data_IF_586321585623
#
_entry.id   IF_586321585623
#
_cell.length_a   1.000
_cell.length_b   1.000
_cell.length_c   1.000
_cell.angle_alpha   90.00
_cell.angle_beta   90.00
_cell.angle_gamma   90.00
#
_symmetry.space_group_name_H-M   'P 1'
#
loop_
_entity.id
_entity.type
_entity.pdbx_description
1 polymer ?
#
# COMPACT_ATOMS: atom_id res chain seq x y z
N UNK A 1 -6.86 3.07 -24.69
CA UNK A 1 -6.72 4.08 -23.74
C UNK A 1 -5.13 4.17 -23.72
N UNK A 2 -4.23 3.11 -23.18
CA UNK A 2 -2.85 3.08 -23.14
C UNK A 2 -2.24 3.59 -24.58
N UNK A 3 -2.36 3.00 -25.44
CA UNK A 3 -2.30 4.06 -26.94
C UNK A 3 -2.34 4.94 -27.17
N UNK A 4 -2.96 5.62 -26.37
CA UNK A 4 -3.80 7.16 -26.42
C UNK A 4 -2.97 8.00 -25.62
N UNK A 5 -2.07 7.47 -24.86
CA UNK A 5 -1.20 8.20 -23.67
C UNK A 5 0.00 9.17 -24.28
N UNK A 6 -0.38 10.22 -24.15
CA UNK A 6 1.13 11.34 -24.65
C UNK A 6 1.85 10.85 -23.50
N UNK A 7 3.07 11.30 -23.63
CA UNK A 7 3.87 11.19 -22.76
C UNK A 7 3.43 12.39 -22.10
N UNK A 8 3.63 12.90 -20.82
CA UNK A 8 3.05 14.04 -19.95
C UNK A 8 3.26 13.61 -18.75
N UNK A 9 3.72 15.07 -17.99
CA UNK A 9 3.87 15.17 -16.42
C UNK A 9 2.60 14.10 -15.96
N UNK A 10 2.72 13.76 -15.32
CA UNK A 10 1.46 13.22 -14.34
C UNK A 10 1.12 13.84 -13.04
N UNK A 11 0.13 14.70 -12.74
CA UNK A 11 -0.60 15.18 -11.72
C UNK A 11 0.23 14.24 -10.49
N UNK A 12 0.42 15.40 -9.05
CA UNK A 12 0.27 14.66 -8.27
C UNK A 12 -0.77 13.86 -7.35
N UNK A 13 -0.99 12.49 -6.72
CA UNK A 13 -2.32 12.59 -6.69
C UNK A 13 -2.93 13.14 -5.56
N UNK A 14 -2.32 13.48 -4.83
CA UNK A 14 -2.64 13.71 -3.45
C UNK A 14 -2.90 15.81 -3.68
N UNK A 15 -2.41 16.28 -4.55
CA UNK A 15 -2.69 18.05 -4.23
C UNK A 15 -4.15 18.36 -5.25
N UNK A 16 -4.67 17.64 -5.88
CA UNK A 16 -5.64 17.47 -7.12
C UNK A 16 -7.02 16.93 -6.10
N UNK A 17 -6.94 16.23 -5.29
CA UNK A 17 -7.88 14.85 -4.52
C UNK A 17 -9.49 15.96 -4.43
N UNK A 18 -9.32 17.17 -4.22
CA UNK A 18 -10.70 17.53 -3.80
C UNK A 18 -12.25 18.08 -4.96
N UNK A 19 -11.43 17.40 -6.36
CA UNK A 19 -12.73 17.66 -7.63
C UNK A 19 -12.56 17.00 -8.92
N UNK A 20 -11.72 16.01 -8.55
CA UNK A 20 -11.42 14.90 -9.82
C UNK A 20 -12.24 13.70 -9.89
N UNK A 21 -13.63 14.53 -10.74
CA UNK A 21 -14.02 13.47 -11.82
C UNK A 21 -13.62 13.69 -13.21
N UNK A 22 -13.00 13.08 -13.79
CA UNK A 22 -12.85 12.23 -14.71
C UNK A 22 -14.29 12.75 -15.65
N UNK A 23 -14.18 13.58 -16.91
CA UNK A 23 -14.82 13.92 -17.72
C UNK A 23 -14.75 13.31 -18.85
N UNK A 24 -13.54 12.30 -18.94
CA UNK A 24 -13.04 11.09 -20.31
C UNK A 24 -14.04 9.82 -19.72
N UNK A 25 -14.54 9.72 -20.47
CA UNK A 25 -15.75 8.32 -20.63
C UNK A 25 -15.00 7.44 -20.90
N UNK A 26 -14.51 7.41 -22.28
CA UNK A 26 -13.25 6.14 -22.43
C UNK A 26 -12.27 5.45 -21.29
N UNK A 27 -11.84 6.62 -20.27
CA UNK A 27 -10.94 5.97 -19.15
C UNK A 27 -12.21 5.66 -18.20
N UNK A 28 -13.27 6.19 -17.59
CA UNK A 28 -13.96 5.99 -17.09
C UNK A 28 -14.93 4.32 -17.03
N UNK A 29 -14.81 4.05 -18.53
CA UNK A 29 -15.46 3.09 -18.86
C UNK A 29 -14.86 2.14 -18.72
N UNK A 30 -13.89 2.32 -18.96
CA UNK A 30 -12.46 1.41 -19.23
C UNK A 30 -12.07 0.24 -17.40
N UNK A 31 -12.27 -1.17 -17.74
CA UNK A 31 -12.47 -1.73 -17.13
C UNK A 31 -13.41 -2.17 -15.96
N UNK A 32 -14.56 -0.94 -16.40
CA UNK A 32 -15.80 -0.73 -14.93
C UNK A 32 -16.75 -1.85 -15.67
N UNK A 33 -16.53 -3.20 -15.51
CA UNK A 33 -17.71 -4.43 -16.37
C UNK A 33 -18.87 -4.54 -15.21
N UNK A 34 -18.78 -3.79 -13.69
CA UNK A 34 -19.66 -3.98 -12.35
C UNK A 34 -20.52 -2.42 -12.90
N UNK A 35 -19.99 -1.18 -13.00
CA UNK A 35 -20.51 -0.11 -13.36
C UNK A 35 -20.36 0.70 -11.72
N UNK A 36 -19.57 0.39 -10.95
CA UNK A 36 -19.27 0.29 -9.38
C UNK A 36 -18.13 1.14 -9.56
N UNK A 37 -16.99 1.32 -10.19
CA UNK A 37 -15.85 2.37 -10.89
C UNK A 37 -14.61 1.37 -10.17
N UNK A 38 -15.23 -0.26 -10.24
CA UNK A 38 -14.13 -0.88 -9.77
C UNK A 38 -13.07 -1.58 -10.89
N UNK A 39 -11.57 -1.03 -11.02
CA UNK A 39 -11.01 -1.61 -11.94
C UNK A 39 -10.25 -3.25 -12.13
N UNK A 40 -9.78 -3.06 -10.71
CA UNK A 40 -8.81 -3.74 -10.16
C UNK A 40 -8.73 -4.28 -8.93
N UNK A 41 -8.04 -5.21 -8.00
CA UNK A 41 -7.66 -5.16 -6.69
C UNK A 41 -6.38 -5.18 -6.46
N UNK A 42 -5.34 -4.35 -6.09
CA UNK A 42 -4.04 -4.60 -5.23
C UNK A 42 -3.80 -5.69 -4.33
N UNK A 43 -3.28 -6.23 -4.07
CA UNK A 43 -2.78 -6.91 -2.90
C UNK A 43 -1.30 -7.34 -2.37
N UNK A 44 -1.22 -6.69 -1.47
CA UNK A 44 0.83 -6.48 -0.97
C UNK A 44 0.78 -7.51 0.07
N UNK A 45 1.27 -8.97 0.20
CA UNK A 45 1.05 -9.90 1.33
C UNK A 45 2.04 -9.59 2.04
N UNK A 46 2.93 -8.53 2.09
CA UNK A 46 4.02 -8.33 2.87
C UNK A 46 3.41 -7.54 4.19
N UNK A 47 2.07 -6.83 3.64
CA UNK A 47 1.92 -5.63 5.47
C UNK A 47 0.50 -6.18 5.13
N UNK A 48 0.16 -7.28 4.47
CA UNK A 48 -1.37 -7.95 4.72
C UNK A 48 -2.51 -6.76 3.79
N UNK A 49 -2.40 -6.00 2.92
CA UNK A 49 -3.47 -5.23 2.30
C UNK A 49 -4.05 -5.94 0.81
N UNK A 50 -5.22 -5.53 0.82
CA UNK A 50 -5.72 -6.17 -0.31
C UNK A 50 -6.82 -4.93 -0.25
N UNK A 51 -6.73 -4.25 -1.43
CA UNK A 51 -7.89 -2.82 -1.76
C UNK A 51 -8.50 -3.35 -3.32
N UNK A 52 -9.38 -2.47 -3.45
CA UNK A 52 -10.01 -2.44 -4.48
C UNK A 52 -9.37 -1.15 -5.43
N UNK A 53 -8.99 -1.11 -6.65
CA UNK A 53 -8.44 -0.05 -6.99
C UNK A 53 -9.79 0.40 -7.88
N UNK A 54 -10.39 1.87 -7.63
CA UNK A 54 -10.94 2.60 -8.35
C UNK A 54 -10.81 3.69 -9.62
N UNK A 55 -11.30 3.86 -10.09
CA UNK A 55 -10.92 5.24 -11.12
C UNK A 55 -10.59 6.64 -10.38
N UNK A 56 -9.34 7.53 -10.63
CA UNK A 56 -9.59 8.33 -10.50
C UNK A 56 -8.67 8.28 -9.01
N UNK A 57 -7.63 9.41 -8.64
CA UNK A 57 -7.44 9.58 -7.34
C UNK A 57 -8.69 10.31 -6.42
N UNK A 58 -9.78 11.06 -6.58
CA UNK A 58 -10.54 11.58 -6.16
C UNK A 58 -10.51 11.32 -4.63
N UNK A 59 -10.54 12.33 -3.39
CA UNK A 59 -10.60 12.19 -2.00
C UNK A 59 -12.05 11.06 -1.55
N UNK A 60 -13.26 11.43 -2.40
CA UNK A 60 -14.17 10.30 -2.54
C UNK A 60 -13.63 8.65 -2.32
N UNK A 61 -12.67 8.92 -3.53
CA UNK A 61 -12.14 7.12 -3.57
C UNK A 61 -10.91 7.04 -2.45
N UNK A 62 -10.03 8.13 -2.49
CA UNK A 62 -8.63 7.89 -1.43
C UNK A 62 -8.96 7.62 0.17
N UNK A 63 -10.20 7.92 0.75
CA UNK A 63 -10.75 8.25 1.72
C UNK A 63 -11.12 6.53 1.87
N UNK A 64 -11.60 6.01 1.25
CA UNK A 64 -11.79 4.41 1.60
C UNK A 64 -11.25 3.23 0.73
N UNK A 65 -9.95 3.49 -0.48
CA UNK A 65 -10.22 2.39 -1.61
C UNK A 65 -8.45 3.03 -2.10
N UNK A 66 -8.17 2.48 -2.67
CA UNK A 66 -7.02 2.40 -3.55
C UNK A 66 -7.22 3.41 -5.06
N UNK A 67 -6.90 4.26 -6.06
CA UNK A 67 -7.47 5.19 -6.86
C UNK A 67 -6.46 4.90 -8.03
N UNK A 68 -6.59 4.12 -8.92
CA UNK A 68 -5.93 4.62 -10.33
C UNK A 68 -5.70 6.08 -10.51
N UNK A 69 -4.12 6.37 -11.10
CA UNK A 69 -4.06 7.97 -11.44
C UNK A 69 -4.02 7.79 -12.86
N UNK A 70 -5.34 8.91 -12.95
CA UNK A 70 -5.58 9.25 -14.06
C UNK A 70 -4.24 9.52 -14.86
N UNK A 71 -4.01 9.32 -16.45
CA UNK A 71 -2.86 9.59 -17.05
C UNK A 71 -1.74 8.81 -17.23
N UNK A 72 -1.55 7.69 -16.15
CA UNK A 72 -1.17 6.76 -16.60
C UNK A 72 -1.88 5.17 -16.80
N UNK A 73 -0.86 4.58 -17.22
CA UNK A 73 -1.50 3.34 -18.00
C UNK A 73 -2.40 2.28 -16.81
N UNK A 74 -3.62 1.75 -17.53
CA UNK A 74 -4.46 1.35 -16.86
C UNK A 74 -3.77 0.21 -16.68
N UNK A 75 -4.08 -0.79 -15.41
CA UNK A 75 -3.34 -1.60 -14.62
C UNK A 75 -3.75 -3.43 -15.07
N UNK A 76 -3.56 -3.00 -16.55
CA UNK A 76 -4.11 -4.37 -17.50
C UNK A 76 -2.13 -4.83 -17.54
N UNK A 77 -1.11 -4.43 -17.30
CA UNK A 77 0.07 -5.01 -17.52
C UNK A 77 0.42 -4.82 -18.90
N UNK A 78 1.70 -4.98 -19.78
CA UNK A 78 2.16 -5.21 -20.98
C UNK A 78 3.53 -4.52 -20.91
N UNK A 79 3.91 -4.18 -22.31
CA UNK A 79 5.48 -4.32 -22.67
C UNK A 79 5.11 -2.49 -22.80
N UNK A 80 5.71 -1.68 -22.50
CA UNK A 80 5.67 0.26 -21.90
C UNK A 80 4.39 0.38 -21.93
N UNK A 81 4.14 -0.02 -20.03
CA UNK A 81 3.21 0.26 -19.76
C UNK A 81 3.37 0.89 -18.25
N UNK A 82 3.25 1.45 -17.72
CA UNK A 82 3.74 1.96 -16.31
C UNK A 82 2.39 2.23 -15.56
N UNK A 83 1.33 1.60 -14.67
CA UNK A 83 0.52 1.97 -13.78
C UNK A 83 0.75 2.32 -12.21
N UNK A 84 0.30 3.27 -12.32
CA UNK A 84 0.62 4.50 -10.75
C UNK A 84 -1.31 3.93 -10.19
N UNK A 85 -1.11 3.42 -8.92
CA UNK A 85 -2.12 2.87 -7.75
C UNK A 85 -1.75 3.82 -6.84
N UNK A 86 -2.70 4.99 -6.16
CA UNK A 86 -1.80 5.83 -5.10
C UNK A 86 -3.36 5.65 -4.25
N UNK A 87 -2.89 5.60 -3.00
CA UNK A 87 -4.00 5.39 -1.42
C UNK A 87 -2.96 5.99 -0.40
N UNK A 88 -4.07 6.73 0.78
CA UNK A 88 -3.48 7.12 1.70
C UNK A 88 -2.96 6.39 2.69
N UNK A 89 -1.77 7.15 3.59
CA UNK A 89 -1.37 6.44 5.02
C UNK A 89 -1.70 7.82 5.82
N UNK A 90 -2.08 6.40 7.27
CA UNK A 90 -2.66 7.08 8.02
C UNK A 90 -3.87 7.78 8.37
N UNK A 91 -4.54 7.47 7.99
CA UNK A 91 -6.18 7.93 8.20
C UNK A 91 -6.47 6.51 9.24
N UNK A 92 -6.81 7.45 10.26
CA UNK A 92 -7.71 7.19 11.45
C UNK A 92 -9.11 5.79 10.85
N UNK A 93 -9.24 5.65 10.03
CA UNK A 93 -10.62 4.87 9.34
C UNK A 93 -9.83 3.86 8.74
N UNK A 94 -8.83 4.18 8.20
CA UNK A 94 -8.60 2.75 7.61
C UNK A 94 -6.65 2.53 7.10
N UNK A 95 -6.01 1.56 7.02
CA UNK A 95 -5.18 0.70 7.34
C UNK A 95 -4.68 1.48 5.46
N UNK A 96 -5.16 1.04 4.59
CA UNK A 96 -5.03 1.72 3.05
C UNK A 96 -3.34 1.25 2.83
N UNK A 97 -2.46 2.42 2.65
CA UNK A 97 -1.33 2.10 2.43
C UNK A 97 -0.25 2.79 3.62
N UNK A 98 -0.60 2.78 4.64
CA UNK A 98 -0.23 3.43 6.14
C UNK A 98 1.05 2.24 6.07
N UNK A 99 1.42 1.35 6.13
CA UNK A 99 2.58 0.44 6.35
C UNK A 99 3.75 0.07 4.95
N UNK A 100 3.24 0.47 3.58
CA UNK A 100 4.23 0.60 2.81
C UNK A 100 5.08 0.59 2.44
N UNK A 101 5.72 1.73 3.74
CA UNK A 101 7.40 1.53 3.76
C UNK A 101 7.91 0.00 4.54
N UNK A 102 7.52 -0.44 5.03
CA UNK A 102 8.13 -1.77 5.31
C UNK A 102 8.13 -2.93 4.06
N UNK A 103 7.63 -2.21 2.57
CA UNK A 103 7.61 -2.67 1.27
C UNK A 103 9.28 -2.85 1.51
N UNK A 104 10.13 -3.87 0.80
CA UNK A 104 11.47 -3.89 0.72
C UNK A 104 11.58 -4.60 -0.84
N UNK A 105 12.57 -4.57 -1.70
CA UNK A 105 13.15 -4.56 -2.73
C UNK A 105 13.28 -6.19 -3.00
N UNK A 106 12.63 -7.18 -3.56
CA UNK A 106 12.28 -8.12 -3.75
C UNK A 106 11.04 -8.54 -3.28
N UNK A 107 10.31 -7.93 -2.48
CA UNK A 107 8.91 -8.42 -1.90
C UNK A 107 7.82 -8.48 -3.53
N UNK A 108 6.97 -9.05 -2.91
CA UNK A 108 6.27 -8.65 -4.04
C UNK A 108 4.46 -8.11 -4.29
N UNK A 109 3.81 -7.80 -4.84
CA UNK A 109 2.66 -7.15 -4.58
C UNK A 109 1.75 -7.69 -6.02
N UNK A 110 0.34 -7.64 -5.74
CA UNK A 110 -0.29 -8.46 -7.11
C UNK A 110 -1.15 -7.27 -7.81
N UNK A 111 -1.79 -7.40 -8.95
CA UNK A 111 -2.88 -6.78 -9.42
C UNK A 111 -3.98 -7.97 -9.68
N UNK A 112 -4.83 -7.65 -9.57
CA UNK A 112 -6.09 -8.53 -9.45
C UNK A 112 -6.85 -8.00 -10.69
N UNK A 113 -6.78 -8.04 -11.92
CA UNK A 113 -7.58 -7.37 -12.99
C UNK A 113 -8.18 -8.72 -14.00
N UNK A 114 -9.51 -7.89 -14.59
CA UNK A 114 -10.22 -9.09 -15.09
C UNK A 114 -10.06 -10.58 -14.48
N UNK A 115 -9.62 -11.35 -15.00
CA UNK A 115 -9.36 -12.94 -14.59
C UNK A 115 -7.95 -13.63 -14.54
N UNK A 116 -7.10 -12.01 -14.83
CA UNK A 116 -5.59 -12.38 -14.42
C UNK A 116 -4.77 -11.92 -12.92
N UNK A 117 -4.11 -12.75 -12.17
CA UNK A 117 -2.94 -12.54 -11.51
C UNK A 117 -1.96 -11.91 -12.12
N UNK A 118 -1.62 -10.21 -11.93
CA UNK A 118 0.02 -10.01 -12.97
C UNK A 118 0.62 -9.97 -11.04
N UNK A 119 1.44 -10.15 -11.35
CA UNK A 119 2.73 -10.49 -10.02
C UNK A 119 4.05 -9.45 -10.36
N UNK A 120 4.36 -8.38 -9.65
CA UNK A 120 5.31 -7.58 -9.64
C UNK A 120 6.22 -7.56 -8.27
N UNK A 121 7.83 -7.41 -8.53
CA UNK A 121 8.51 -7.43 -8.03
C UNK A 121 9.39 -6.14 -7.69
N UNK A 122 9.56 -5.59 -6.42
CA UNK A 122 9.68 -4.37 -5.72
C UNK A 122 11.36 -4.06 -6.58
N UNK A 123 11.85 -3.44 -6.79
CA UNK A 123 12.86 -3.07 -7.38
C UNK A 123 13.44 -1.83 -7.36
N UNK A 124 12.10 -0.60 -7.08
CA UNK A 124 12.68 0.78 -6.87
C UNK A 124 11.97 1.20 -5.80
N UNK A 125 12.58 1.42 -4.59
CA UNK A 125 11.69 2.30 -3.93
C UNK A 125 12.26 3.75 -3.95
N UNK A 126 11.50 4.73 -3.85
CA UNK A 126 11.96 6.71 -3.77
C UNK A 126 11.36 7.08 -3.24
N UNK A 127 11.87 8.12 -2.07
CA UNK A 127 10.45 9.54 -1.76
C UNK A 127 10.76 10.29 -2.49
N UNK A 128 10.38 11.01 -2.80
CA UNK A 128 10.40 12.60 -3.55
C UNK A 128 9.84 13.40 -3.38
N UNK A 129 9.45 14.94 -3.90
CA UNK A 129 8.65 16.34 -3.58
C UNK A 129 7.42 15.76 -4.79
N UNK A 130 6.28 16.38 -4.61
CA UNK A 130 5.17 16.10 -5.15
C UNK A 130 5.20 16.38 -6.53
N UNK A 131 5.89 17.40 -6.68
CA UNK A 131 5.74 17.69 -7.85
C UNK A 131 6.60 16.84 -9.27
N UNK A 132 7.75 16.43 -8.75
CA UNK A 132 8.80 15.01 -9.20
C UNK A 132 8.40 14.05 -9.04
N UNK A 133 7.41 13.81 -10.69
CA UNK A 133 7.12 12.09 -10.72
C UNK A 133 7.51 11.86 -12.06
N UNK A 134 9.12 11.92 -11.98
CA UNK A 134 10.44 11.38 -12.98
C UNK A 134 10.24 9.84 -12.76
N UNK A 135 9.72 9.32 -11.07
CA UNK A 135 9.78 8.31 -11.30
C UNK A 135 8.49 7.60 -11.58
N UNK A 136 7.95 7.97 -12.27
CA UNK A 136 5.96 7.32 -12.70
C UNK A 136 6.47 7.58 -14.28
N UNK A 137 7.35 7.92 -15.19
CA UNK A 137 7.46 7.70 -16.91
C UNK A 137 7.36 6.32 -16.82
N UNK A 138 6.83 6.35 -18.16
CA UNK A 138 6.86 4.90 -18.79
C UNK A 138 7.92 4.54 -19.28
N UNK A 139 8.66 3.53 -19.29
CA UNK A 139 10.27 2.61 -19.21
C UNK A 139 9.85 1.86 -20.72
N UNK A 140 10.85 2.10 -21.50
CA UNK A 140 10.48 1.38 -22.80
C UNK A 140 10.95 0.09 -22.28
N UNK A 141 10.16 -0.90 -23.25
CA UNK A 141 10.55 -2.52 -22.99
C UNK A 141 9.96 -2.80 -21.19
N UNK A 142 9.29 -2.13 -20.85
CA UNK A 142 8.95 -2.76 -19.07
C UNK A 142 7.71 -2.38 -19.07
N UNK A 143 7.24 -3.49 -18.56
CA UNK A 143 5.89 -3.41 -17.68
C UNK A 143 5.95 -3.66 -16.25
N UNK A 144 5.93 -2.04 -15.73
CA UNK A 144 5.85 -1.49 -14.45
C UNK A 144 4.75 -1.29 -13.85
N UNK A 145 4.43 -1.26 -12.35
CA UNK A 145 3.30 -0.83 -11.41
C UNK A 145 3.90 0.09 -10.24
N UNK A 146 3.92 1.75 -10.01
CA UNK A 146 3.85 1.59 -9.17
C UNK A 146 2.82 2.24 -7.92
N UNK A 147 3.16 1.90 -6.34
CA UNK A 147 2.23 2.01 -5.16
C UNK A 147 3.00 3.68 -5.07
N UNK A 148 1.90 4.66 -4.91
CA UNK A 148 1.88 6.02 -3.99
C UNK A 148 1.52 6.03 -2.89
N UNK A 149 2.27 6.71 -1.77
CA UNK A 149 1.49 7.02 -1.02
C UNK A 149 2.17 8.47 -0.74
N UNK A 150 2.03 9.31 0.88
CA UNK A 150 2.39 10.16 1.00
C UNK A 150 3.45 9.95 2.24
N UNK A 151 4.54 10.60 2.24
CA UNK A 151 5.70 10.59 3.52
C UNK A 151 6.44 11.42 4.00
N UNK A 152 6.72 12.09 5.25
CA UNK A 152 6.50 10.57 6.35
C UNK A 152 5.34 10.88 6.86
N UNK A 153 5.01 10.09 7.44
CA UNK A 153 3.63 9.18 8.33
C UNK A 153 3.01 10.77 9.28
N UNK A 154 1.95 11.45 8.77
CA UNK A 154 1.50 12.66 9.17
C UNK A 154 1.73 13.46 9.21
N UNK A 155 3.49 13.81 8.37
CA UNK A 155 3.97 14.87 7.81
C UNK A 155 3.03 15.37 6.44
N UNK A 156 3.26 13.93 5.43
CA UNK A 156 2.73 14.25 4.06
C UNK A 156 3.63 15.02 3.26
N UNK A 157 4.55 15.58 3.40
CA UNK A 157 5.34 16.47 2.92
C UNK A 157 5.77 16.03 1.63
N UNK A 158 6.34 14.90 1.25
CA UNK A 158 7.11 14.27 0.32
C UNK A 158 5.76 12.73 -0.13
N UNK A 159 6.03 11.97 -1.37
CA UNK A 159 5.72 11.01 -1.87
C UNK A 159 6.52 9.47 -1.53
N UNK A 160 6.37 8.75 -1.14
CA UNK A 160 6.74 7.35 -1.09
C UNK A 160 6.31 6.49 -2.24
N UNK A 161 7.09 6.36 -3.48
CA UNK A 161 6.61 5.39 -4.34
C UNK A 161 7.15 3.92 -4.19
N UNK A 162 6.56 3.11 -4.37
CA UNK A 162 7.20 1.96 -4.36
C UNK A 162 7.31 1.46 -5.99
N UNK A 163 8.05 1.01 -6.68
CA UNK A 163 7.58 0.54 -7.95
C UNK A 163 7.98 -0.58 -8.63
N UNK A 164 7.19 -1.94 -8.81
CA UNK A 164 7.84 -3.28 -9.16
C UNK A 164 7.31 -3.26 -10.68
N UNK A 165 8.51 -4.49 -11.40
CA UNK A 165 8.01 -4.83 -12.54
C UNK A 165 7.41 -6.15 -12.66
N UNK A 166 7.16 -6.32 -14.15
CA UNK A 166 6.56 -7.71 -14.07
C UNK A 166 7.32 -8.93 -13.83
N UNK A 167 6.78 -10.14 -12.86
CA UNK A 167 7.08 -11.45 -13.01
C UNK A 167 6.80 -12.44 -13.14
N UNK A 168 7.05 -13.69 -13.21
CA UNK A 168 6.57 -14.92 -13.19
C UNK A 168 5.18 -14.72 -11.83
N UNK A 169 3.85 -15.39 -12.17
CA UNK A 169 3.22 -15.24 -10.49
C UNK A 169 3.55 -16.83 -10.04
N UNK A 170 4.16 -16.55 -8.89
CA UNK A 170 4.51 -17.79 -7.57
C UNK A 170 3.70 -17.79 -6.61
N UNK A 171 2.60 -18.82 -6.39
CA UNK A 171 2.06 -18.86 -5.45
C UNK A 171 2.52 -19.38 -4.00
N UNK A 172 3.60 -20.20 -4.50
CA UNK A 172 4.62 -20.37 -2.96
C UNK A 172 5.38 -19.40 -2.07
N UNK A 173 5.85 -18.56 -3.11
CA UNK A 173 6.74 -17.47 -2.83
C UNK A 173 5.37 -15.93 -2.04
N UNK A 174 4.57 -16.11 -2.32
CA UNK A 174 3.64 -15.02 -2.14
C UNK A 174 2.91 -15.06 -0.95
N UNK A 175 2.82 -16.74 -0.75
CA UNK A 175 2.20 -16.76 0.62
C UNK A 175 3.66 -17.06 1.78
N UNK A 176 4.62 -16.76 1.77
CA UNK A 176 5.82 -17.32 2.35
C UNK A 176 6.15 -15.79 2.62
N UNK A 177 5.67 -14.72 1.90
CA UNK A 177 5.65 -13.52 1.97
C UNK A 177 4.94 -12.81 3.34
N UNK A 178 3.41 -13.81 2.83
CA UNK A 178 2.26 -13.13 3.82
C UNK A 178 2.33 -13.71 5.04
N UNK A 179 3.14 -14.96 5.10
CA UNK A 179 3.12 -15.79 6.49
C UNK A 179 4.31 -14.93 7.10
N UNK A 180 5.52 -14.25 6.68
CA UNK A 180 6.34 -13.40 7.33
C UNK A 180 6.27 -12.20 7.33
N UNK A 181 5.59 -11.60 6.55
CA UNK A 181 4.34 -10.05 6.62
C UNK A 181 3.87 -10.36 8.88
N UNK A 182 2.80 -11.02 8.76
CA UNK A 182 1.72 -11.13 9.51
C UNK A 182 2.52 -11.61 11.13
N UNK A 183 3.62 -12.47 10.84
CA UNK A 183 4.76 -12.94 12.21
C UNK A 183 5.30 -11.99 12.85
N UNK A 184 5.92 -10.83 12.10
CA UNK A 184 6.69 -9.83 11.99
C UNK A 184 5.47 -8.53 13.27
N UNK A 185 4.71 -8.60 12.66
CA UNK A 185 3.77 -7.50 13.11
C UNK A 185 3.17 -8.04 14.44
N UNK A 186 2.43 -8.96 14.65
CA UNK A 186 1.67 -9.60 15.73
C UNK A 186 2.98 -10.37 16.70
N UNK A 187 3.94 -10.77 16.15
CA UNK A 187 5.08 -11.22 17.24
C UNK A 187 5.53 -10.20 18.34
N UNK A 188 6.02 -9.39 17.58
CA UNK A 188 6.18 -7.76 19.07
C UNK A 188 5.23 -7.59 19.77
N UNK A 189 3.98 -7.46 19.09
CA UNK A 189 2.91 -6.96 20.42
C UNK A 189 3.15 -7.88 21.12
N UNK A 190 2.66 -8.79 20.87
CA UNK A 190 2.69 -10.11 21.99
C UNK A 190 3.70 -10.18 23.00
N UNK A 191 5.08 -9.74 22.77
CA UNK A 191 6.16 -9.92 23.14
C UNK A 191 5.99 -9.10 24.52
N UNK A 192 5.82 -7.98 23.76
CA UNK A 192 5.38 -6.95 24.64
C UNK A 192 4.08 -6.46 25.62
N UNK A 193 3.39 -7.36 25.56
CA UNK A 193 1.92 -7.65 25.86
C UNK A 193 2.61 -8.79 27.28
N UNK A 194 3.85 -9.64 26.97
CA UNK A 194 3.93 -10.83 27.82
C UNK A 194 4.86 -10.40 28.82
N UNK A 195 5.74 -9.36 28.48
CA UNK A 195 6.78 -8.80 29.17
C UNK A 195 5.97 -7.99 30.11
N UNK A 196 4.98 -7.35 29.71
CA UNK A 196 4.36 -6.34 30.88
C UNK A 196 3.62 -7.11 31.41
N UNK A 197 2.69 -8.06 31.01
CA UNK A 197 2.33 -8.76 32.41
C UNK A 197 3.24 -9.12 33.51
N UNK A 198 4.26 -9.91 33.17
CA UNK A 198 5.63 -10.24 33.70
C UNK A 198 5.99 -9.46 34.84
N UNK A 199 6.12 -8.59 34.58
CA UNK A 199 6.81 -7.16 35.04
C UNK A 199 5.61 -6.76 36.00
N UNK A 200 4.16 -6.65 35.99
CA UNK A 200 3.54 -6.27 36.56
C UNK A 200 3.19 -7.33 38.15
N UNK A 201 2.82 -8.27 37.47
CA UNK A 201 3.11 -9.72 38.15
C UNK A 201 4.02 -9.74 39.20
N UNK A 202 5.44 -9.82 38.41
CA UNK A 202 6.41 -9.46 39.84
C UNK A 202 6.42 -8.64 40.40
N UNK A 203 5.78 -7.22 40.52
CA UNK A 203 5.90 -6.42 41.01
C UNK A 203 4.94 -6.63 42.09
N UNK A 204 3.79 -6.94 41.71
CA UNK A 204 2.73 -7.22 42.87
C UNK A 204 3.09 -8.43 43.73
N UNK A 205 3.99 -9.40 43.09
CA UNK A 205 4.80 -10.48 44.10
C UNK A 205 5.51 -9.96 45.57
N UNK A 206 6.26 -8.77 44.68
CA UNK A 206 7.47 -8.62 45.25
C UNK A 206 6.57 -7.77 46.73
N UNK A 207 5.01 -6.59 46.56
CA UNK A 207 4.64 -6.16 47.46
C UNK A 207 3.65 -6.94 48.43
N UNK A 208 3.51 -8.45 47.29
CA UNK A 208 2.76 -9.35 48.33
C UNK A 208 3.53 -9.92 49.85
N UNK A 209 4.87 -10.12 48.78
CA UNK A 209 5.60 -10.76 50.21
C UNK A 209 6.38 -9.67 51.32
N UNK A 210 6.53 -8.53 50.86
CA UNK A 210 6.67 -7.44 51.71
C UNK A 210 5.88 -7.34 52.96
N UNK A 211 4.30 -7.43 52.33
CA UNK A 211 3.36 -7.20 53.46
C UNK A 211 3.38 -8.41 54.40
N UNK A 212 3.32 -9.54 53.86
CA UNK A 212 3.56 -11.19 54.58
C UNK A 212 4.65 -10.78 55.76
N UNK A 213 5.91 -10.22 54.82
CA UNK A 213 7.01 -10.34 56.22
C UNK A 213 6.71 -8.84 57.05
N UNK A 214 6.09 -7.78 56.86
CA UNK A 214 5.43 -7.30 58.28
C UNK A 214 4.29 -7.56 59.29
N UNK A 215 3.38 -8.01 58.46
CA UNK A 215 2.06 -9.07 59.23
C UNK A 215 3.13 -9.81 60.09
N UNK A 216 3.94 -10.61 60.14
CA UNK A 216 4.79 -11.62 60.90
C UNK A 216 5.99 -10.78 61.88
N UNK A 217 6.08 -9.79 61.72
CA UNK A 217 6.55 -9.28 62.84
C UNK A 217 5.50 -8.47 64.00
N UNK A 218 4.69 -8.24 63.80
CA UNK A 218 3.34 -8.02 64.90
C UNK A 218 3.07 -9.48 65.54
#
# INVERSE_FOLDING_TARGET
YNDALAPHILPDSFIKAENQKSEDKSYTSALNLAGDGIMAIVEIPKIDVKLPIYHTTSEEVLSKAAGHLEGSSLPVGGKDTHAVISAHRGLPSATLFTDLDQVKKGDHFLVHVLNKTLCYEVDSIVETEPDDTSALAVQEGKDLVSLLTCTPYGVNTQRLIVTGHRVSYNKSVVNKEKKNGFTSLHTNYLLWVIVGLAVTGGFIFILYKKDKKMRSKE
#
